data_IF_458241285737
#
_entry.id   IF_458241285737
#
_cell.length_a   1.000
_cell.length_b   1.000
_cell.length_c   1.000
_cell.angle_alpha   90.00
_cell.angle_beta   90.00
_cell.angle_gamma   90.00
#
_symmetry.space_group_name_H-M   'P 1'
#
loop_
_entity.id
_entity.type
_entity.pdbx_description
1 polymer ?
#
# COMPACT_ATOMS: atom_id res chain seq x y z
N UNK A 1 19.44 -7.12 -10.30
CA UNK A 1 18.23 -6.84 -9.39
C UNK A 1 17.17 -6.25 -10.77
N UNK A 2 16.12 -6.55 -10.93
CA UNK A 2 15.52 -5.89 -11.74
C UNK A 2 14.62 -4.50 -11.65
N UNK A 3 14.41 -3.86 -12.04
CA UNK A 3 13.84 -2.74 -11.99
C UNK A 3 12.43 -2.57 -10.73
N UNK A 4 11.59 -3.91 -11.42
CA UNK A 4 10.39 -4.73 -10.34
C UNK A 4 10.68 -4.84 -8.96
N UNK A 5 11.57 -6.11 -8.84
CA UNK A 5 12.43 -5.89 -7.43
C UNK A 5 12.76 -4.91 -6.48
N UNK A 6 13.36 -3.70 -7.23
CA UNK A 6 13.66 -2.68 -6.53
C UNK A 6 12.55 -1.94 -5.79
N UNK A 7 11.21 -1.89 -6.74
CA UNK A 7 10.36 -0.62 -6.71
C UNK A 7 9.12 -1.89 -5.37
N UNK A 8 9.26 -3.13 -5.69
CA UNK A 8 8.74 -3.61 -4.55
C UNK A 8 9.35 -3.82 -3.35
N UNK A 9 10.59 -3.78 -2.99
CA UNK A 9 11.46 -2.98 -1.92
C UNK A 9 11.47 -1.85 -0.88
N UNK A 10 11.40 -0.83 -2.14
CA UNK A 10 10.70 0.15 -1.73
C UNK A 10 9.83 0.63 -1.39
N UNK A 11 8.25 -0.04 -1.98
CA UNK A 11 7.11 -0.09 -1.23
C UNK A 11 7.00 -0.67 0.18
N UNK A 12 7.42 -1.69 0.05
CA UNK A 12 7.39 -2.92 1.68
C UNK A 12 7.84 -1.58 2.44
N UNK A 13 9.32 -1.09 2.08
CA UNK A 13 9.88 -0.47 3.56
C UNK A 13 8.63 0.92 3.50
N UNK A 14 8.59 1.78 2.77
CA UNK A 14 7.69 2.80 2.94
C UNK A 14 6.40 2.67 3.50
N UNK A 15 5.84 1.44 2.89
CA UNK A 15 4.58 0.98 3.55
C UNK A 15 4.55 0.47 5.31
N UNK A 16 6.12 -0.23 5.72
CA UNK A 16 6.32 -0.65 7.20
C UNK A 16 6.20 0.47 8.34
N UNK A 17 7.15 1.78 7.40
CA UNK A 17 7.22 2.72 7.93
C UNK A 17 6.26 3.89 8.22
N UNK A 18 5.57 3.81 7.21
CA UNK A 18 4.34 5.00 7.21
C UNK A 18 2.93 4.40 8.22
N UNK A 19 2.58 3.00 7.70
CA UNK A 19 1.85 2.32 8.04
C UNK A 19 1.46 1.37 9.17
N UNK A 20 2.80 1.62 9.83
CA UNK A 20 3.51 0.41 10.90
C UNK A 20 2.83 -1.26 10.40
N UNK A 21 2.57 -1.44 9.23
CA UNK A 21 2.80 -2.89 8.35
C UNK A 21 3.34 -3.74 9.25
N UNK A 22 2.66 -5.16 9.37
CA UNK A 22 3.81 -5.74 9.66
C UNK A 22 3.53 -6.96 8.02
N UNK A 23 2.57 -7.00 7.73
CA UNK A 23 2.08 -7.99 6.35
C UNK A 23 1.74 -7.32 5.92
N UNK A 24 2.75 -7.63 4.84
CA UNK A 24 2.37 -6.35 3.48
C UNK A 24 2.73 -7.37 1.92
N UNK A 25 1.82 -7.45 1.38
CA UNK A 25 2.36 -8.25 0.02
C UNK A 25 1.62 -7.26 -1.14
N UNK A 26 2.65 -7.67 -2.04
CA UNK A 26 3.01 -7.00 -3.07
C UNK A 26 2.06 -7.82 -4.25
N UNK A 27 0.85 -6.89 -4.42
CA UNK A 27 0.13 -7.80 -5.60
C UNK A 27 0.43 -7.55 -6.89
N UNK A 28 0.37 -6.33 -7.47
CA UNK A 28 0.49 -6.02 -8.41
C UNK A 28 1.84 -4.76 -8.10
N UNK A 29 2.44 -4.88 -9.61
CA UNK A 29 3.69 -3.82 -10.16
C UNK A 29 3.41 -3.60 -11.49
N UNK A 30 3.42 -2.54 -11.57
CA UNK A 30 3.61 -1.90 -13.31
C UNK A 30 3.85 -0.40 -13.82
N UNK A 31 5.26 -1.07 -14.97
CA UNK A 31 5.60 0.30 -15.24
C UNK A 31 4.53 1.53 -15.69
N UNK A 32 4.44 2.85 -16.02
CA UNK A 32 3.51 3.50 -16.12
C UNK A 32 4.56 4.57 -16.69
N UNK A 33 3.85 5.56 -17.64
CA UNK A 33 4.77 6.78 -18.35
C UNK A 33 5.77 7.21 -17.54
N UNK A 34 5.30 8.26 -16.11
CA UNK A 34 5.91 8.75 -15.13
C UNK A 34 6.62 7.94 -14.22
N UNK A 35 7.01 6.29 -14.33
CA UNK A 35 7.59 5.69 -13.36
C UNK A 35 6.96 4.46 -12.94
N UNK A 36 6.54 3.96 -11.39
CA UNK A 36 5.88 2.98 -11.65
C UNK A 36 4.52 2.84 -10.34
N UNK A 37 3.60 2.12 -10.72
CA UNK A 37 2.46 1.60 -9.86
C UNK A 37 2.40 0.37 -8.84
N UNK A 38 2.58 0.36 -7.94
CA UNK A 38 2.48 -0.88 -6.97
C UNK A 38 1.08 -0.93 -6.65
N UNK A 39 0.41 -1.98 -6.71
CA UNK A 39 -0.56 -2.17 -5.49
C UNK A 39 -0.24 -3.53 -4.04
N UNK A 40 -0.40 -2.71 -3.03
CA UNK A 40 -0.29 -3.74 -1.77
C UNK A 40 -1.30 -4.29 -0.83
N UNK A 41 -1.46 -5.55 -0.59
CA UNK A 41 -2.25 -5.64 0.21
C UNK A 41 -1.78 -5.56 1.73
N UNK A 42 -2.46 -5.55 2.48
CA UNK A 42 -2.35 -5.23 4.01
C UNK A 42 -3.65 -5.49 4.88
N UNK A 43 -2.61 -6.48 6.32
CA UNK A 43 -3.76 -6.72 6.91
C UNK A 43 -4.11 -5.47 8.30
N UNK A 44 -4.79 -4.60 8.31
CA UNK A 44 -4.71 -4.10 9.31
C UNK A 44 -5.76 -4.24 10.72
N UNK A 45 -5.34 -3.85 11.57
CA UNK A 45 -6.44 -4.26 12.62
C UNK A 45 -7.62 -3.84 12.27
N UNK A 46 -8.80 -3.67 12.61
CA UNK A 46 -10.26 -3.03 11.90
C UNK A 46 -10.07 -1.93 12.94
N UNK A 47 -9.99 -0.46 12.59
CA UNK A 47 -10.26 0.53 13.64
C UNK A 47 -12.05 0.61 14.11
N UNK A 48 -12.38 0.04 13.39
CA UNK A 48 -14.10 0.33 13.14
C UNK A 48 -14.80 -1.12 14.65
N UNK A 49 -13.68 -1.94 14.84
CA UNK A 49 -13.42 -3.30 16.17
C UNK A 49 -12.92 -2.28 17.43
N UNK A 50 -12.20 -1.91 17.32
CA UNK A 50 -11.17 -1.44 18.27
C UNK A 50 -12.16 -0.64 18.91
N UNK A 51 -12.83 0.76 17.96
CA UNK A 51 -13.58 1.69 18.68
C UNK A 51 -14.68 1.04 19.60
N UNK A 52 -15.33 -0.28 19.23
CA UNK A 52 -16.32 -1.17 20.08
C UNK A 52 -15.91 -1.70 21.10
N UNK A 53 -14.34 -1.49 21.44
CA UNK A 53 -13.82 -2.61 22.44
C UNK A 53 -13.95 -3.86 22.24
N UNK A 54 -14.58 -4.59 21.43
CA UNK A 54 -14.18 -6.06 21.38
C UNK A 54 -12.79 -6.62 21.82
N UNK A 55 -12.67 -7.25 22.28
CA UNK A 55 -11.35 -8.53 22.27
C UNK A 55 -11.54 -9.23 20.49
N UNK A 56 -11.37 -8.45 19.25
CA UNK A 56 -10.69 -9.79 18.61
C UNK A 56 -9.60 -9.56 17.98
N UNK A 57 -9.62 -10.64 17.13
CA UNK A 57 -8.21 -10.45 16.27
C UNK A 57 -8.33 -10.31 14.26
N UNK A 58 -9.76 -9.93 14.29
CA UNK A 58 -10.29 -9.27 13.39
C UNK A 58 -9.45 -8.49 11.92
N UNK A 59 -8.77 -8.98 11.21
CA UNK A 59 -8.08 -7.43 10.29
C UNK A 59 -8.83 -7.12 9.05
N UNK A 60 -8.85 -6.02 8.54
CA UNK A 60 -9.38 -5.43 7.63
C UNK A 60 -8.38 -5.67 6.29
N UNK A 61 -8.75 -6.11 5.30
CA UNK A 61 -7.74 -6.55 3.83
C UNK A 61 -8.04 -5.29 3.42
N UNK A 62 -6.92 -4.57 3.19
CA UNK A 62 -7.20 -3.45 2.60
C UNK A 62 -5.60 -3.47 1.45
N UNK A 63 -6.39 -2.72 0.50
CA UNK A 63 -5.59 -2.74 -0.99
C UNK A 63 -5.16 -1.21 -1.08
N UNK A 64 -3.89 -0.91 -1.11
CA UNK A 64 -3.19 0.13 -1.37
C UNK A 64 -2.57 0.55 -2.52
N UNK A 65 -2.77 1.68 -3.54
CA UNK A 65 -2.03 2.01 -4.83
C UNK A 65 -0.86 2.98 -4.92
N UNK A 66 0.23 2.74 -4.67
CA UNK A 66 1.40 3.61 -4.48
C UNK A 66 1.88 3.91 -6.00
N UNK A 67 2.25 5.38 -6.19
CA UNK A 67 2.95 5.44 -7.61
C UNK A 67 4.02 6.05 -6.54
N UNK A 68 4.78 5.70 -7.50
CA UNK A 68 6.72 6.07 -7.67
C UNK A 68 7.14 6.43 -9.14
N UNK A 69 7.90 7.51 -9.26
CA UNK A 69 8.41 8.50 -10.12
C UNK A 69 9.37 7.83 -10.21
N UNK A 70 9.75 7.89 -11.89
CA UNK A 70 11.30 7.22 -12.23
C UNK A 70 12.48 6.38 -11.34
N UNK A 71 13.00 7.68 -10.42
CA UNK A 71 13.64 7.52 -9.17
C UNK A 71 13.35 6.43 -8.06
N UNK A 72 11.94 6.33 -8.31
CA UNK A 72 11.40 4.90 -7.16
C UNK A 72 10.85 6.53 -5.78
N UNK A 73 11.16 7.53 -5.63
CA UNK A 73 10.31 8.13 -4.76
C UNK A 73 9.00 7.84 -4.74
N UNK A 74 8.57 7.69 -3.94
CA UNK A 74 7.09 7.57 -3.45
C UNK A 74 6.27 8.83 -3.72
N UNK A 75 5.69 8.90 -4.77
CA UNK A 75 4.62 10.39 -4.86
C UNK A 75 3.53 10.29 -4.07
N UNK A 76 3.17 9.47 -4.42
CA UNK A 76 1.45 9.13 -3.03
C UNK A 76 1.35 7.67 -3.46
N UNK A 77 0.38 7.79 -2.24
CA UNK A 77 -0.42 6.58 -1.79
C UNK A 77 -1.65 6.32 -1.63
N UNK A 78 -2.54 5.77 -1.51
CA UNK A 78 -4.11 5.64 -0.93
C UNK A 78 -4.38 4.59 -1.02
N UNK A 79 -5.53 4.21 -0.27
CA UNK A 79 -6.59 3.15 -0.51
C UNK A 79 -7.07 2.89 -1.39
N UNK A 80 -7.00 1.83 -2.17
CA UNK A 80 -7.50 1.48 -3.44
C UNK A 80 -9.42 1.67 -3.36
N UNK A 81 -9.92 2.10 -4.01
CA UNK A 81 -11.51 2.57 -3.70
C UNK A 81 -11.69 4.16 -2.75
N UNK A 82 -11.23 4.57 -2.47
CA UNK A 82 -11.26 5.47 -1.78
C UNK A 82 -10.62 6.78 -2.45
N UNK A 83 -10.17 6.50 -3.71
CA UNK A 83 -9.71 7.88 -4.66
C UNK A 83 -11.45 8.32 -5.05
N UNK A 84 -11.43 9.42 -4.68
CA UNK A 84 -12.43 10.47 -5.16
C UNK A 84 -12.37 10.44 -6.56
N UNK A 85 -13.68 10.83 -7.25
CA UNK A 85 -13.54 11.08 -8.84
C UNK A 85 -12.83 12.39 -8.94
N UNK A 86 -11.46 11.92 -10.32
CA UNK A 86 -11.10 13.26 -10.77
C UNK A 86 -12.26 13.79 -11.30
N UNK A 87 -12.73 15.12 -10.64
CA UNK A 87 -14.03 16.41 -11.82
C UNK A 87 -12.86 17.16 -12.82
#
# INVERSE_FOLDING_TARGET
MSSIEKTKETVIEFLKKTLNAKDIKIIGVSKVQDGWEAEAEIYEESSFIKALGLPTRVKDRNIYTIKLNTSLEVESYGLKGQTEPVE
#
